data_IF_000798899518
#
_entry.id   IF_000798899518
#
_cell.length_a   1.000
_cell.length_b   1.000
_cell.length_c   1.000
_cell.angle_alpha   90.00
_cell.angle_beta   90.00
_cell.angle_gamma   90.00
#
_symmetry.space_group_name_H-M   'P 1'
#
loop_
_entity.id
_entity.type
_entity.pdbx_description
1 polymer ?
#
# COMPACT_ATOMS: atom_id res chain seq x y z
N UNK A 1 -3.48 9.50 8.68
CA UNK A 1 -2.23 8.54 8.31
C UNK A 1 -1.75 9.81 7.35
N UNK A 2 -0.44 9.82 8.13
CA UNK A 2 0.70 10.76 7.51
C UNK A 2 1.94 9.99 6.84
N UNK A 3 2.49 10.75 6.25
CA UNK A 3 3.62 10.39 5.25
C UNK A 3 4.22 9.20 5.96
N UNK A 4 4.96 9.20 7.15
CA UNK A 4 5.49 8.61 7.96
C UNK A 4 4.91 6.87 8.25
N UNK A 5 3.90 7.17 8.25
CA UNK A 5 2.68 6.16 8.80
C UNK A 5 2.40 5.13 8.02
N UNK A 6 2.09 5.79 6.36
CA UNK A 6 2.05 5.43 5.19
C UNK A 6 3.76 4.26 4.95
N UNK A 7 4.62 5.29 5.16
CA UNK A 7 6.05 4.07 4.66
C UNK A 7 5.97 3.36 5.49
N UNK A 8 5.98 3.55 6.78
CA UNK A 8 6.12 2.07 7.83
C UNK A 8 5.15 1.12 7.33
N UNK A 9 3.80 1.37 7.02
CA UNK A 9 3.09 0.30 6.50
C UNK A 9 3.22 -0.82 5.38
N UNK A 10 4.14 0.11 4.47
CA UNK A 10 4.83 -0.59 2.98
C UNK A 10 6.20 -1.25 3.60
N UNK A 11 6.60 -0.81 4.77
CA UNK A 11 7.77 -1.17 5.59
C UNK A 11 9.48 -0.36 4.80
N UNK A 12 9.18 0.91 4.71
CA UNK A 12 9.98 1.67 4.43
C UNK A 12 10.17 2.89 5.16
N UNK A 13 11.54 3.53 5.22
CA UNK A 13 11.82 4.64 5.42
C UNK A 13 11.45 5.97 4.69
N UNK A 14 11.71 6.88 5.49
CA UNK A 14 11.30 8.41 5.07
C UNK A 14 12.17 8.34 3.41
N UNK A 15 13.77 7.86 3.62
CA UNK A 15 14.36 8.18 2.24
C UNK A 15 13.57 7.37 1.00
N UNK A 16 12.62 6.73 1.23
CA UNK A 16 12.18 5.62 -0.18
C UNK A 16 11.71 6.58 -1.03
N UNK A 17 12.14 6.15 -2.17
CA UNK A 17 11.66 6.63 -3.72
C UNK A 17 10.45 6.44 -4.50
N UNK A 18 9.60 6.88 -5.08
CA UNK A 18 8.58 6.96 -5.82
C UNK A 18 8.52 5.36 -6.18
N UNK A 19 9.60 4.47 -6.65
CA UNK A 19 10.07 3.31 -7.10
C UNK A 19 9.66 2.72 -5.86
N UNK A 20 10.29 2.74 -5.11
CA UNK A 20 10.64 1.87 -3.65
C UNK A 20 9.07 1.74 -3.17
N UNK A 21 7.93 2.49 -3.09
CA UNK A 21 6.64 2.36 -2.63
C UNK A 21 5.78 2.01 -3.87
N UNK A 22 6.49 1.84 -4.93
CA UNK A 22 5.61 0.77 -5.77
C UNK A 22 6.10 -0.38 -5.68
N UNK A 23 7.35 -0.87 -5.54
CA UNK A 23 7.67 -2.01 -5.28
C UNK A 23 7.12 -2.43 -4.04
N UNK A 24 7.15 -2.15 -2.69
CA UNK A 24 6.57 -2.36 -1.94
C UNK A 24 5.36 -2.77 -1.66
N UNK A 25 4.35 -1.84 -2.56
CA UNK A 25 3.29 -1.74 -2.59
C UNK A 25 2.44 -3.12 -3.12
N UNK A 26 3.57 -3.32 -4.16
CA UNK A 26 3.30 -4.80 -4.90
C UNK A 26 3.58 -5.78 -4.19
N UNK A 27 4.52 -5.90 -3.96
CA UNK A 27 4.91 -6.92 -3.35
C UNK A 27 4.18 -7.42 -1.95
N UNK A 28 3.67 -6.04 -1.32
CA UNK A 28 2.59 -6.16 0.17
C UNK A 28 1.57 -7.08 -0.10
N UNK A 29 1.48 -6.47 -1.47
CA UNK A 29 -0.31 -6.62 -1.95
C UNK A 29 -0.42 -8.83 -2.08
N UNK A 30 0.78 -9.04 -2.92
CA UNK A 30 0.97 -10.38 -2.80
C UNK A 30 1.05 -11.04 -1.69
N UNK A 31 1.44 -10.84 -0.72
CA UNK A 31 0.98 -11.14 0.66
C UNK A 31 0.23 -11.39 1.35
N UNK A 32 -0.57 -10.03 1.49
CA UNK A 32 -1.97 -9.83 1.69
C UNK A 32 -3.17 -10.20 0.96
N UNK A 33 -3.15 -10.56 -0.32
CA UNK A 33 -4.19 -10.56 -0.87
C UNK A 33 -5.04 -11.37 -0.06
N UNK A 34 -6.40 -10.95 0.13
CA UNK A 34 -7.62 -11.56 1.01
C UNK A 34 -7.55 -13.33 0.36
N UNK A 35 -7.51 -13.33 -1.06
CA UNK A 35 -7.57 -14.40 -1.49
C UNK A 35 -7.12 -15.67 -0.95
N UNK A 36 -5.63 -15.01 -0.87
CA UNK A 36 -4.75 -16.33 -0.29
C UNK A 36 -5.17 -16.57 0.86
N UNK A 37 -6.25 -16.38 1.97
CA UNK A 37 -6.92 -16.73 3.08
C UNK A 37 -8.35 -17.49 2.95
N UNK A 38 -8.89 -17.49 1.65
CA UNK A 38 -10.48 -18.30 1.12
C UNK A 38 -10.24 -19.46 1.98
N UNK A 39 -10.95 -19.74 2.63
CA UNK A 39 -10.76 -20.97 3.55
C UNK A 39 -10.58 -20.88 4.55
N UNK A 40 -10.07 -19.79 5.15
CA UNK A 40 -10.36 -19.06 6.63
C UNK A 40 -10.20 -17.39 7.03
N UNK A 41 -11.81 -17.86 7.23
CA UNK A 41 -12.54 -16.65 7.65
C UNK A 41 -12.36 -15.25 8.47
N UNK A 42 -11.23 -15.54 9.30
CA UNK A 42 -10.63 -14.72 10.09
C UNK A 42 -9.56 -14.30 9.83
N UNK A 43 -9.39 -14.96 8.91
CA UNK A 43 -7.21 -14.47 8.12
C UNK A 43 -7.75 -13.82 7.51
N UNK A 44 -9.00 -14.08 6.42
CA UNK A 44 -9.64 -13.45 5.48
C UNK A 44 -9.83 -12.26 6.21
N UNK A 45 -10.61 -11.92 7.00
CA UNK A 45 -10.98 -10.27 7.41
C UNK A 45 -9.92 -9.94 8.14
N UNK A 46 -8.92 -10.13 8.88
CA UNK A 46 -7.53 -9.21 9.19
C UNK A 46 -6.80 -8.93 7.71
N UNK A 47 -6.68 -10.03 6.46
CA UNK A 47 -6.30 -9.99 5.19
C UNK A 47 -6.75 -8.42 4.78
N UNK A 48 -8.03 -8.54 4.43
CA UNK A 48 -8.93 -7.37 4.02
C UNK A 48 -8.51 -6.15 4.72
N UNK A 49 -8.66 -5.99 6.06
CA UNK A 49 -8.33 -4.85 6.58
C UNK A 49 -6.93 -4.07 6.73
N UNK A 50 -5.91 -5.21 6.60
CA UNK A 50 -4.12 -4.56 6.35
C UNK A 50 -4.40 -4.25 4.73
N UNK A 51 -5.49 -4.94 3.84
CA UNK A 51 -5.23 -4.53 2.69
C UNK A 51 -5.88 -3.49 2.47
N UNK A 52 -6.73 -2.85 3.10
CA UNK A 52 -7.44 -1.42 3.12
C UNK A 52 -6.41 -0.24 3.96
N UNK A 53 -5.59 -0.59 4.65
CA UNK A 53 -4.97 -0.18 5.60
C UNK A 53 -3.15 0.42 3.96
N UNK A 54 -3.27 -0.61 3.77
CA UNK A 54 -2.53 -0.86 2.56
C UNK A 54 -2.67 0.30 1.18
N UNK A 55 -3.59 -0.12 1.14
CA UNK A 55 -4.05 1.27 0.27
C UNK A 55 -4.29 2.19 0.42
N UNK A 56 -4.97 2.66 1.67
CA UNK A 56 -4.60 4.06 1.97
C UNK A 56 -2.99 4.59 1.78
N UNK A 57 -2.54 3.90 2.25
CA UNK A 57 -1.17 4.10 2.31
C UNK A 57 -0.91 4.37 1.28
N UNK A 58 -0.93 3.79 0.17
CA UNK A 58 -0.21 3.72 -1.22
C UNK A 58 -0.96 5.06 -1.31
N UNK A 59 -2.31 5.11 -1.57
CA UNK A 59 -3.05 6.80 -2.46
C UNK A 59 -2.64 7.75 -1.30
N UNK A 60 -1.94 8.08 -0.06
CA UNK A 60 -1.19 9.19 0.33
C UNK A 60 -0.26 9.42 -0.04
N UNK A 61 0.84 8.29 -0.19
CA UNK A 61 2.19 8.50 -0.45
C UNK A 61 2.10 9.12 -2.73
N UNK A 62 1.54 8.10 -2.72
CA UNK A 62 0.92 8.36 -4.39
C UNK A 62 0.24 10.16 -5.00
N UNK A 63 -0.49 10.29 -3.60
CA UNK A 63 -1.00 11.78 -3.80
C UNK A 63 -0.36 12.85 -3.69
N UNK A 64 0.42 12.49 -2.35
CA UNK A 64 1.14 13.65 -1.68
C UNK A 64 2.60 13.77 -2.65
N UNK A 65 3.03 12.85 -3.46
CA UNK A 65 3.80 13.06 -3.98
C UNK A 65 4.19 13.85 -4.94
N UNK A 66 2.92 14.22 -5.04
CA UNK A 66 3.16 15.73 -6.35
C UNK A 66 2.12 15.56 -7.01
N UNK A 67 1.51 15.14 -6.31
CA UNK A 67 1.04 15.50 -7.55
C UNK A 67 0.75 14.29 -8.55
N UNK A 68 1.30 14.29 -8.21
CA UNK A 68 1.45 13.76 -9.78
C UNK A 68 0.26 13.24 -9.83
N UNK A 69 -0.43 13.10 -9.74
CA UNK A 69 -0.72 11.95 -10.24
C UNK A 69 -1.29 12.27 -11.66
N UNK A 70 -1.18 12.33 -11.70
CA UNK A 70 -1.06 12.53 -12.49
C UNK A 70 -1.18 11.47 -13.26
N UNK A 71 -0.80 11.65 -13.73
CA UNK A 71 -0.71 11.13 -13.88
C UNK A 71 -1.35 9.81 -14.47
N UNK A 72 -1.50 8.88 -13.87
CA UNK A 72 -1.17 8.35 -13.76
C UNK A 72 -2.49 8.12 -14.59
N UNK A 73 -2.43 7.62 -14.70
CA UNK A 73 -2.38 7.47 -15.27
C UNK A 73 -3.04 7.54 -16.19
N UNK A 74 -2.71 8.11 -16.54
CA UNK A 74 -3.00 7.88 -17.59
C UNK A 74 -2.36 7.87 -18.12
N UNK A 75 -1.96 8.08 -17.86
CA UNK A 75 -0.84 7.48 -18.94
C UNK A 75 -1.45 7.09 -19.44
#
# INVERSE_FOLDING_TARGET
>A
MNRTEALHILGLEDDATADDIKIAYRETVQILHPDKFAGNEKLQNRATEQFKRLQEAYDLLSSGAGGGRGGRGAR
#
